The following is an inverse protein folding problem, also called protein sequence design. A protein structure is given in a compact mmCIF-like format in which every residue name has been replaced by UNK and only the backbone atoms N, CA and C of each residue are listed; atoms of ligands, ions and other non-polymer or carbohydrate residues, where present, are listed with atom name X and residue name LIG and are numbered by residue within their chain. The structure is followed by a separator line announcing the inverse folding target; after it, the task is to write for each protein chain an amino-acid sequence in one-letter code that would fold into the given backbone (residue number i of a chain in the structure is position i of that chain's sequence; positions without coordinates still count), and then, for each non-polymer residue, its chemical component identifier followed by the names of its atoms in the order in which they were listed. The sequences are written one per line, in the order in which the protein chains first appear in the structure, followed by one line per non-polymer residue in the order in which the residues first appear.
data_IF_552832263077
#
_entry.id   IF_552832263077
#
_cell.length_a   1.000
_cell.length_b   1.000
_cell.length_c   1.000
_cell.angle_alpha   90.00
_cell.angle_beta   90.00
_cell.angle_gamma   90.00
#
_symmetry.space_group_name_H-M   'P 1'
#
loop_
_entity.id
_entity.type
_entity.pdbx_description
1 polymer ?
#
# COMPACT_ATOMS: atom_id res chain seq x y z
N UNK A 1 -26.27 6.64 15.40
CA UNK A 1 -24.89 5.52 14.92
C UNK A 1 -24.32 5.95 14.20
N UNK A 2 -22.91 5.88 14.24
CA UNK A 2 -21.95 6.02 13.53
C UNK A 2 -22.56 5.07 12.30
N UNK A 3 -22.48 5.33 10.86
CA UNK A 3 -22.29 4.95 9.65
C UNK A 3 -21.25 4.50 9.22
N UNK A 4 -21.21 3.38 9.24
CA UNK A 4 -20.03 2.83 8.95
C UNK A 4 -19.50 2.53 7.36
N UNK A 5 -18.33 4.16 7.34
CA UNK A 5 -17.84 3.78 5.69
C UNK A 5 -17.08 3.51 5.63
N UNK A 6 -16.90 2.43 4.42
CA UNK A 6 -15.71 1.31 4.21
C UNK A 6 -14.77 2.54 3.64
N UNK A 7 -13.89 2.56 3.96
CA UNK A 7 -12.38 3.69 3.74
C UNK A 7 -11.97 4.00 2.37
N UNK A 8 -12.42 2.42 1.73
CA UNK A 8 -11.98 2.32 0.63
C UNK A 8 -13.18 1.14 -0.23
N UNK A 9 -13.31 1.56 -1.40
CA UNK A 9 -14.32 0.39 -2.34
C UNK A 9 -13.22 -0.54 -2.99
N UNK A 10 -13.88 -2.00 -3.51
CA UNK A 10 -13.12 -2.99 -3.99
C UNK A 10 -12.12 -2.71 -4.77
N UNK A 11 -12.80 -1.84 -5.82
CA UNK A 11 -12.41 -1.38 -7.41
C UNK A 11 -10.84 -0.25 -6.92
N UNK A 12 -11.37 0.89 -5.79
CA UNK A 12 -9.99 1.17 -5.37
C UNK A 12 -8.56 -0.14 -4.73
N UNK A 13 -8.85 -0.91 -4.26
CA UNK A 13 -8.26 -2.04 -3.66
C UNK A 13 -7.39 -3.03 -4.73
N UNK A 14 -8.59 -3.20 -6.03
CA UNK A 14 -7.99 -3.94 -7.24
C UNK A 14 -6.80 -2.92 -7.80
N UNK A 15 -7.03 -1.76 -8.03
CA UNK A 15 -6.38 -0.80 -8.70
C UNK A 15 -5.22 -0.44 -7.68
N UNK A 16 -5.04 -0.59 -6.48
CA UNK A 16 -3.91 -0.92 -5.80
C UNK A 16 -3.16 -1.87 -6.24
N UNK A 17 -3.79 -2.71 -5.87
CA UNK A 17 -2.97 -4.43 -6.07
C UNK A 17 -2.21 -4.70 -7.21
N UNK A 18 -3.02 -4.27 -8.92
CA UNK A 18 -2.08 -4.21 -9.85
C UNK A 18 -1.39 -3.43 -10.28
N UNK A 19 -1.29 -1.94 -9.88
CA UNK A 19 -0.17 -0.86 -9.60
C UNK A 19 1.04 -1.98 -9.02
N UNK A 20 0.85 -2.29 -7.74
CA UNK A 20 1.85 -2.50 -7.23
C UNK A 20 2.33 -4.05 -8.23
N UNK A 21 1.74 -4.55 -8.27
CA UNK A 21 2.17 -5.69 -9.18
C UNK A 21 2.65 -6.00 -10.35
N UNK A 22 2.05 -4.69 -10.99
CA UNK A 22 3.29 -4.33 -12.63
C UNK A 22 4.26 -3.58 -12.03
N UNK A 23 4.83 -3.72 -10.86
CA UNK A 23 5.99 -2.21 -10.93
C UNK A 23 6.60 -3.31 -9.83
N UNK A 24 6.46 -4.58 -9.09
CA UNK A 24 7.41 -5.25 -7.84
C UNK A 24 8.88 -5.69 -8.60
N UNK A 25 9.07 -6.03 -9.69
CA UNK A 25 10.50 -5.69 -10.54
C UNK A 25 11.53 -4.24 -10.14
N UNK A 26 10.41 -3.16 -10.50
CA UNK A 26 11.07 -1.62 -10.46
C UNK A 26 10.73 -0.82 -8.79
N UNK A 27 9.99 -1.87 -7.98
CA UNK A 27 10.36 -1.09 -6.60
C UNK A 27 12.17 -1.34 -6.23
N UNK A 28 12.24 0.20 -5.35
CA UNK A 28 13.69 -0.02 -4.96
C UNK A 28 14.35 -0.91 -3.81
N UNK A 29 15.10 -1.61 -3.57
CA UNK A 29 15.32 -2.14 -2.62
C UNK A 29 15.04 -1.49 -1.34
N UNK A 30 15.67 -0.12 -1.07
CA UNK A 30 15.19 0.73 -0.08
C UNK A 30 14.49 2.17 -0.43
N UNK A 31 13.18 2.28 0.23
CA UNK A 31 12.67 3.53 0.43
C UNK A 31 12.73 4.21 1.41
N UNK A 32 12.99 5.51 1.66
CA UNK A 32 12.44 6.51 2.81
C UNK A 32 11.21 7.37 2.56
N UNK A 33 10.36 6.41 3.69
CA UNK A 33 8.83 7.25 3.88
C UNK A 33 8.96 8.69 4.42
N UNK A 34 10.79 8.62 5.24
CA UNK A 34 10.22 10.01 5.97
C UNK A 34 11.65 9.89 6.67
N UNK A 35 12.11 11.07 7.33
CA UNK A 35 13.30 11.68 7.85
C UNK A 35 13.50 10.07 8.73
N UNK A 36 12.64 9.71 9.41
CA UNK A 36 13.39 8.29 10.49
C UNK A 36 12.39 6.96 10.00
N UNK A 37 11.62 7.11 9.00
CA UNK A 37 11.71 5.68 8.41
C UNK A 37 11.97 5.27 7.29
N UNK A 38 12.99 4.47 7.36
CA UNK A 38 13.32 3.85 6.08
C UNK A 38 13.08 2.17 5.73
N UNK A 39 12.16 1.82 5.02
CA UNK A 39 11.58 0.62 4.32
C UNK A 39 13.12 -0.34 3.70
N UNK A 40 13.75 -1.48 4.38
CA UNK A 40 14.66 -1.67 3.28
C UNK A 40 13.87 -2.96 3.01
N UNK A 41 14.18 -4.01 1.28
CA UNK A 41 13.44 -4.91 0.78
C UNK A 41 12.09 -4.59 0.65
N UNK A 42 11.94 -3.33 0.01
CA UNK A 42 10.35 -3.07 -0.47
C UNK A 42 9.99 -3.80 -1.28
N UNK A 43 10.09 -4.58 -2.57
CA UNK A 43 9.74 -5.61 -2.92
C UNK A 43 9.06 -6.30 -2.32
N UNK A 44 9.63 -7.31 -1.46
CA UNK A 44 8.81 -8.16 -0.29
C UNK A 44 7.83 -8.00 0.77
N UNK A 45 8.24 -6.16 1.09
CA UNK A 45 7.84 -5.54 1.96
C UNK A 45 6.01 -4.97 1.59
N UNK A 46 6.38 -4.85 0.26
CA UNK A 46 4.80 -4.34 -0.80
C UNK A 46 4.14 -6.01 -1.06
N UNK A 47 4.41 -7.25 -1.19
CA UNK A 47 3.93 -8.32 -1.40
C UNK A 47 3.01 -8.88 -0.29
N UNK A 48 4.09 -8.43 0.51
CA UNK A 48 3.11 -9.01 1.95
C UNK A 48 2.09 -8.19 2.55
N UNK A 49 2.40 -6.21 2.36
CA UNK A 49 1.49 -5.13 2.17
C UNK A 49 -0.12 -5.56 1.38
N UNK A 50 0.49 -5.57 -0.03
CA UNK A 50 -0.60 -6.05 -0.97
C UNK A 50 -1.49 -7.09 -0.23
N UNK A 51 -1.03 -8.71 0.20
CA UNK A 51 -1.55 -9.83 0.89
C UNK A 51 -2.47 -9.47 1.85
N UNK A 52 -2.41 -8.72 2.91
CA UNK A 52 -2.80 -8.25 4.37
C UNK A 52 -4.31 -7.42 3.78
N UNK A 53 -3.53 -6.48 2.49
CA UNK A 53 -4.82 -5.91 2.10
C UNK A 53 -5.79 -6.25 1.31
N UNK A 54 -5.29 -7.35 0.41
CA UNK A 54 -6.02 -8.22 0.02
C UNK A 54 -7.01 -8.86 0.64
N UNK A 55 -6.46 -9.89 1.86
CA UNK A 55 -7.17 -10.76 2.94
C UNK A 55 -8.13 -9.66 3.95
N UNK A 56 -8.00 -8.43 4.13
CA UNK A 56 -8.68 -7.56 5.39
C UNK A 56 -9.17 -6.36 4.72
N UNK A 57 -9.51 -6.16 3.73
CA UNK A 57 -10.22 -5.02 2.60
C UNK A 57 -11.37 -5.14 3.47
N UNK A 58 -12.19 -6.13 3.80
CA UNK A 58 -13.53 -5.73 4.20
C UNK A 58 -13.28 -5.73 6.03
N UNK A 59 -12.43 -5.63 6.75
CA UNK A 59 -12.20 -5.10 7.89
C UNK A 59 -11.84 -4.00 8.50
N UNK A 60 -12.36 -2.91 9.06
CA UNK A 60 -12.43 -1.98 8.78
C UNK A 60 -11.21 -1.48 9.82
N UNK A 61 -10.63 -2.34 11.05
CA UNK A 61 -9.75 -2.29 11.77
C UNK A 61 -8.78 -2.42 10.83
N UNK A 62 -8.18 -2.71 10.15
CA UNK A 62 -7.08 -2.40 8.82
C UNK A 62 -7.66 -1.50 8.26
N UNK A 63 -8.22 -0.27 8.07
CA UNK A 63 -8.91 0.59 7.25
C UNK A 63 -7.68 1.49 7.25
N UNK A 64 -6.98 2.17 8.35
CA UNK A 64 -5.40 2.53 8.55
C UNK A 64 -4.37 2.16 8.14
N UNK A 65 -4.30 0.75 7.84
CA UNK A 65 -3.13 0.03 7.64
C UNK A 65 -2.91 -0.27 5.78
N UNK A 66 -4.46 0.38 5.39
CA UNK A 66 -4.71 -0.04 4.24
C UNK A 66 -4.62 1.53 3.67
N UNK A 67 -4.52 2.71 3.74
CA UNK A 67 -4.68 3.79 4.22
C UNK A 67 -2.64 3.95 4.01
N UNK A 68 -1.76 3.51 4.50
CA UNK A 68 -0.74 3.36 4.59
C UNK A 68 0.11 2.71 3.29
N UNK A 69 -0.53 1.58 3.03
CA UNK A 69 -0.27 1.06 1.30
C UNK A 69 -0.83 2.10 0.11
N UNK A 70 -1.74 2.98 0.75
CA UNK A 70 -2.07 4.20 -0.43
C UNK A 70 -1.02 5.03 -0.43
N UNK A 71 -0.69 5.27 0.50
CA UNK A 71 0.18 6.23 0.80
C UNK A 71 1.79 6.26 0.78
N UNK A 72 2.13 4.68 0.36
CA UNK A 72 3.55 3.78 0.11
C UNK A 72 3.81 3.67 -1.67
N UNK A 73 2.31 3.75 -1.95
CA UNK A 73 2.31 3.96 -3.27
C UNK A 73 2.58 5.64 -3.89
N UNK A 74 2.17 6.13 -3.27
CA UNK A 74 2.09 7.83 -3.51
C UNK A 74 3.93 8.34 -3.52
N UNK A 75 4.31 7.86 -2.25
CA UNK A 75 5.86 8.05 -1.53
C UNK A 75 6.57 7.30 -3.33
N UNK A 76 6.21 5.98 -3.03
CA UNK A 76 7.10 5.23 -4.71
C UNK A 76 7.43 6.18 -5.97
N UNK A 77 5.89 6.66 -5.95
CA UNK A 77 5.76 7.48 -7.22
C UNK A 77 6.95 9.23 -7.30
N UNK A 78 6.18 9.67 -5.92
CA UNK A 78 7.17 11.22 -6.28
C UNK A 78 8.38 10.67 -6.08
N UNK A 79 9.52 9.78 -5.25
CA UNK A 79 10.42 9.76 -4.82
C UNK A 79 11.40 9.16 -5.64
N UNK A 80 10.51 7.55 -6.59
CA UNK A 80 11.29 6.76 -7.08
C UNK A 80 10.65 7.02 -8.83
N UNK A 81 9.95 7.74 -9.07
CA UNK A 81 9.12 8.43 -10.49
C UNK A 81 8.35 6.97 -11.09
N UNK A 82 7.86 6.69 -10.39
CA UNK A 82 7.48 5.17 -11.25
C UNK A 82 5.82 5.04 -11.40
#
# INVERSE_FOLDING_TARGET
MAEYKRLYTKEEIDDLLQWFAQRYDRLPERIALDDSTTVFGMPETARKLCEMVETNCENPTFGACIRHVFRLRERLIEDCGL
#
